data_IF_015513106421
#
_entry.id   IF_015513106421
#
_cell.length_a   1.000
_cell.length_b   1.000
_cell.length_c   1.000
_cell.angle_alpha   90.00
_cell.angle_beta   90.00
_cell.angle_gamma   90.00
#
_symmetry.space_group_name_H-M   'P 1'
#
loop_
_entity.id
_entity.type
_entity.pdbx_description
1 polymer ?
#
# COMPACT_ATOMS: atom_id res chain seq x y z
N UNK A 1 0.15 -2.57 13.72
CA UNK A 1 -0.19 -3.32 11.95
C UNK A 1 0.23 -4.66 11.25
N UNK A 2 -0.36 -5.49 11.15
CA UNK A 2 0.71 -6.87 10.40
C UNK A 2 0.26 -6.41 9.17
N UNK A 3 1.52 -5.93 8.10
CA UNK A 3 0.92 -6.14 6.67
C UNK A 3 1.66 -7.62 6.17
N UNK A 4 1.00 -7.83 5.55
CA UNK A 4 1.58 -9.36 4.89
C UNK A 4 2.84 -9.26 4.10
N UNK A 5 3.90 -10.46 3.90
CA UNK A 5 4.99 -10.30 3.62
C UNK A 5 4.76 -9.85 2.32
N UNK A 6 3.75 -9.89 1.66
CA UNK A 6 4.02 -9.89 0.04
C UNK A 6 3.61 -8.11 -0.48
N UNK A 7 2.85 -7.68 0.63
CA UNK A 7 2.35 -6.36 0.36
C UNK A 7 3.48 -5.57 0.61
N UNK A 8 4.40 -5.87 2.21
CA UNK A 8 6.20 -5.58 2.22
C UNK A 8 6.55 -5.66 1.07
N UNK A 9 7.11 -6.39 0.43
CA UNK A 9 8.05 -6.84 -0.77
C UNK A 9 7.57 -6.00 -1.84
N UNK A 10 6.36 -5.65 -2.17
CA UNK A 10 5.90 -4.61 -3.30
C UNK A 10 6.62 -3.23 -2.54
N UNK A 11 6.09 -2.76 -1.84
CA UNK A 11 6.55 -1.52 -1.02
C UNK A 11 7.79 -1.30 -1.30
N UNK A 12 8.69 -2.45 -0.62
CA UNK A 12 10.34 -2.67 -0.76
C UNK A 12 10.91 -2.06 -2.53
N UNK A 13 10.41 -3.14 -3.00
CA UNK A 13 10.71 -3.06 -4.90
C UNK A 13 10.42 -1.62 -4.90
N UNK A 14 9.11 -0.68 -4.97
CA UNK A 14 8.66 0.18 -4.71
C UNK A 14 9.61 1.41 -4.63
N UNK A 15 10.78 1.36 -3.54
CA UNK A 15 10.96 1.99 -2.35
C UNK A 15 12.48 2.18 -3.18
N UNK A 16 12.53 1.07 -3.54
CA UNK A 16 14.14 1.12 -4.45
C UNK A 16 14.20 1.88 -6.02
N UNK A 17 13.01 1.78 -6.29
CA UNK A 17 12.71 2.10 -7.68
C UNK A 17 13.02 4.25 -7.77
N UNK A 18 11.70 4.56 -6.18
CA UNK A 18 11.29 5.45 -6.26
C UNK A 18 12.68 6.09 -5.32
N UNK A 19 13.14 5.66 -4.60
CA UNK A 19 13.76 6.36 -3.67
C UNK A 19 13.51 6.73 -2.25
N UNK A 20 12.60 6.38 -1.88
CA UNK A 20 11.49 6.87 -0.75
C UNK A 20 11.34 5.32 -0.29
N UNK A 21 11.46 5.74 1.37
CA UNK A 21 11.37 4.51 1.99
C UNK A 21 9.88 4.13 2.05
N UNK A 22 9.52 2.24 1.94
CA UNK A 22 8.49 1.84 1.87
C UNK A 22 7.62 2.10 2.98
N UNK A 23 7.93 2.16 4.17
CA UNK A 23 7.04 2.99 5.01
C UNK A 23 6.16 4.30 4.79
N UNK A 24 7.25 4.90 3.98
CA UNK A 24 6.46 6.49 3.62
C UNK A 24 5.45 6.49 2.54
N UNK A 25 6.02 5.53 1.22
CA UNK A 25 5.22 4.51 0.20
C UNK A 25 3.72 4.45 0.97
N UNK A 26 3.95 3.89 1.71
CA UNK A 26 2.45 2.95 2.93
C UNK A 26 1.79 3.67 2.92
N UNK A 27 2.35 4.88 3.92
CA UNK A 27 1.72 5.90 4.52
C UNK A 27 1.34 6.78 3.31
N UNK A 28 1.52 7.03 2.28
CA UNK A 28 1.23 8.09 1.19
C UNK A 28 0.03 7.47 0.98
N UNK A 29 0.07 6.07 0.69
CA UNK A 29 -1.22 5.04 0.07
C UNK A 29 -2.17 4.90 0.68
N UNK A 30 -2.00 4.72 1.84
CA UNK A 30 -2.88 4.95 3.14
C UNK A 30 -3.80 6.55 3.01
N UNK A 31 -2.86 7.32 3.21
CA UNK A 31 -3.71 8.60 3.24
C UNK A 31 -4.47 9.29 1.66
N UNK A 32 -4.08 8.58 0.38
CA UNK A 32 -4.47 8.90 -0.72
C UNK A 32 -5.80 7.86 -0.71
N UNK A 33 -5.65 6.72 -0.35
CA UNK A 33 -7.10 6.06 -0.12
C UNK A 33 -8.13 6.61 0.95
N UNK A 34 -7.66 7.14 1.86
CA UNK A 34 -8.81 8.01 2.95
C UNK A 34 -9.13 8.89 2.19
N UNK A 35 -8.56 9.86 1.28
CA UNK A 35 -8.43 11.02 1.07
C UNK A 35 -9.84 11.08 -0.40
N UNK A 36 -9.32 9.79 -1.20
CA UNK A 36 -10.50 9.70 -2.29
C UNK A 36 -11.44 8.56 -1.84
N UNK A 37 -11.66 8.28 -0.36
CA UNK A 37 -12.55 7.26 0.41
C UNK A 37 -12.25 6.27 -0.71
N UNK A 38 -11.23 5.85 -0.68
CA UNK A 38 -11.78 4.84 -1.98
C UNK A 38 -11.98 3.06 -1.01
N UNK A 39 -13.11 2.78 -0.54
CA UNK A 39 -13.72 1.48 -0.34
C UNK A 39 -13.00 0.33 -0.89
N UNK A 40 -12.51 -0.28 -0.01
CA UNK A 40 -12.21 -1.90 -0.46
C UNK A 40 -13.36 -2.78 -1.00
N UNK A 41 -13.22 -2.74 -2.92
CA UNK A 41 -14.56 -3.27 -3.37
C UNK A 41 -13.98 -4.68 -3.37
N UNK A 42 -14.82 -5.25 -2.38
CA UNK A 42 -14.61 -6.54 -1.93
C UNK A 42 -15.30 -7.46 -2.45
N UNK A 43 -14.87 -7.95 -3.91
CA UNK A 43 -15.63 -8.35 -4.79
C UNK A 43 -14.85 -9.58 -4.77
N UNK A 44 -15.30 -10.57 -3.63
CA UNK A 44 -14.97 -12.27 -3.81
C UNK A 44 -15.45 -12.60 -4.90
N UNK A 45 -14.74 -12.90 -5.87
CA UNK A 45 -15.72 -13.95 -6.67
C UNK A 45 -15.94 -14.88 -6.02
N UNK A 46 -16.89 -15.58 -5.64
CA UNK A 46 -17.74 -17.01 -5.12
C UNK A 46 -17.34 -18.35 -6.37
#
# INVERSE_FOLDING_TARGET
>A
MRLDCDSVDYFKSLAEETGISYQTLINLYLRDCAVHQRKLQMQWAS
#
